data_IF_519411360524
#
_entry.id   IF_519411360524
#
_cell.length_a   1.000
_cell.length_b   1.000
_cell.length_c   1.000
_cell.angle_alpha   90.00
_cell.angle_beta   90.00
_cell.angle_gamma   90.00
#
_symmetry.space_group_name_H-M   'P 1'
#
loop_
_entity.id
_entity.type
_entity.pdbx_description
1 polymer ?
#
# COMPACT_ATOMS: atom_id res chain seq x y z
N UNK A 1 -48.76 3.05 16.17
CA UNK A 1 -49.95 2.79 17.59
C UNK A 1 -49.19 1.97 18.78
N UNK A 2 -49.72 2.85 19.53
CA UNK A 2 -49.02 2.11 21.21
C UNK A 2 -48.08 3.01 21.41
N UNK A 3 -48.33 3.74 23.07
CA UNK A 3 -48.21 5.02 23.53
C UNK A 3 -49.28 5.72 24.35
N UNK A 4 -50.34 5.94 23.74
CA UNK A 4 -51.49 7.07 23.99
C UNK A 4 -52.30 6.61 24.91
N UNK A 5 -51.91 4.97 25.36
CA UNK A 5 -53.48 4.58 26.28
C UNK A 5 -53.31 4.55 27.72
N UNK A 6 -51.91 4.53 28.42
CA UNK A 6 -51.59 4.52 29.78
C UNK A 6 -51.69 5.82 30.65
N UNK A 7 -52.81 6.58 30.46
CA UNK A 7 -52.44 7.78 31.04
C UNK A 7 -54.69 8.20 31.73
N UNK A 8 -55.22 7.32 30.62
CA UNK A 8 -56.63 7.54 30.57
C UNK A 8 -57.52 5.97 32.03
N UNK A 9 -56.51 5.88 32.67
CA UNK A 9 -56.96 4.78 33.91
C UNK A 9 -56.99 5.05 35.03
N UNK A 10 -56.25 6.42 35.35
CA UNK A 10 -56.12 7.16 36.71
C UNK A 10 -57.49 8.26 37.06
N UNK A 11 -58.75 7.99 35.74
CA UNK A 11 -59.38 8.89 36.22
C UNK A 11 -60.54 8.44 36.01
N UNK A 12 -61.05 6.98 36.70
CA UNK A 12 -62.61 6.81 36.73
C UNK A 12 -62.82 6.05 38.14
N UNK A 13 -63.58 6.49 39.40
CA UNK A 13 -64.17 6.14 40.21
C UNK A 13 -63.89 4.95 40.89
N UNK A 14 -62.77 5.23 41.60
CA UNK A 14 -62.76 4.47 42.92
C UNK A 14 -63.39 5.10 44.06
N UNK A 15 -64.20 4.42 44.32
CA UNK A 15 -65.16 4.16 45.79
C UNK A 15 -64.92 4.35 47.19
N UNK A 16 -63.53 4.80 47.20
CA UNK A 16 -63.19 4.87 48.54
C UNK A 16 -62.71 6.40 48.40
N UNK A 17 -62.53 7.14 47.42
CA UNK A 17 -62.64 9.15 47.25
C UNK A 17 -64.02 9.36 48.28
N UNK A 18 -64.13 8.87 49.01
CA UNK A 18 -64.95 9.73 49.98
C UNK A 18 -64.42 11.39 50.35
N UNK A 19 -64.44 12.39 49.74
CA UNK A 19 -64.41 13.91 50.43
C UNK A 19 -64.98 13.51 51.90
N UNK A 20 -63.73 13.98 52.41
CA UNK A 20 -64.11 14.54 53.92
C UNK A 20 -65.21 15.82 53.50
N UNK A 21 -65.91 15.79 53.52
CA UNK A 21 -67.03 16.77 53.52
C UNK A 21 -66.78 18.11 54.78
N UNK A 22 -65.76 18.68 54.43
CA UNK A 22 -65.17 19.83 55.19
C UNK A 22 -65.40 20.96 53.98
N UNK A 23 -65.91 22.08 53.46
CA UNK A 23 -65.80 22.27 52.41
C UNK A 23 -64.65 23.99 53.12
N UNK A 24 -62.89 23.58 52.82
CA UNK A 24 -62.10 24.76 53.31
C UNK A 24 -62.27 25.69 52.56
N UNK A 25 -63.32 26.78 53.19
CA UNK A 25 -63.37 27.94 53.23
C UNK A 25 -61.64 28.19 53.20
N UNK A 26 -61.36 28.76 52.25
CA UNK A 26 -60.25 30.14 51.90
C UNK A 26 -60.96 31.21 51.97
N UNK A 27 -60.09 32.30 53.19
CA UNK A 27 -60.88 33.75 53.80
C UNK A 27 -61.01 34.57 52.16
N UNK A 28 -62.11 34.46 51.77
CA UNK A 28 -62.45 35.60 51.07
C UNK A 28 -62.02 36.58 51.78
N UNK A 29 -61.28 37.88 50.31
CA UNK A 29 -60.75 39.16 50.45
C UNK A 29 -62.64 39.94 50.93
N UNK A 30 -62.94 40.86 51.47
CA UNK A 30 -64.21 41.61 51.55
C UNK A 30 -65.33 41.97 50.28
N UNK A 31 -64.64 41.66 49.37
CA UNK A 31 -64.54 41.82 48.16
C UNK A 31 -65.48 40.67 47.61
N UNK A 32 -64.85 39.44 47.61
CA UNK A 32 -65.25 38.18 47.06
C UNK A 32 -64.45 37.55 46.08
N UNK A 33 -63.70 38.05 45.31
CA UNK A 33 -62.50 37.56 44.48
C UNK A 33 -61.68 37.21 44.69
N UNK A 34 -61.38 35.86 44.20
CA UNK A 34 -60.10 35.46 44.68
C UNK A 34 -58.72 35.85 43.67
N UNK A 35 -57.67 35.98 44.56
CA UNK A 35 -56.76 36.54 43.63
C UNK A 35 -56.39 35.92 42.88
N UNK A 36 -56.22 36.29 41.53
CA UNK A 36 -55.35 35.40 40.04
C UNK A 36 -54.36 34.79 40.31
N UNK A 37 -54.26 33.68 40.21
CA UNK A 37 -52.88 33.17 40.11
C UNK A 37 -51.60 33.62 39.39
N UNK A 38 -50.77 33.87 40.52
CA UNK A 38 -49.25 34.50 40.00
C UNK A 38 -49.30 34.21 38.33
N UNK A 39 -49.08 35.09 37.39
CA UNK A 39 -48.27 34.51 36.16
C UNK A 39 -47.55 33.89 36.22
N UNK A 40 -47.16 32.51 36.14
CA UNK A 40 -46.37 31.91 35.40
C UNK A 40 -45.57 32.28 34.48
N UNK A 41 -44.09 33.32 34.61
CA UNK A 41 -43.50 33.31 34.17
C UNK A 41 -43.09 32.50 32.30
N UNK A 42 -43.28 32.51 31.82
CA UNK A 42 -43.15 31.40 30.47
C UNK A 42 -41.13 31.25 30.74
N UNK A 43 -40.65 29.76 31.23
CA UNK A 43 -39.22 29.27 31.64
C UNK A 43 -39.19 29.07 30.12
N UNK A 44 -38.40 29.71 29.46
CA UNK A 44 -37.68 29.89 27.88
C UNK A 44 -37.19 28.21 28.19
N UNK A 45 -37.45 27.00 28.67
CA UNK A 45 -36.63 25.77 28.40
C UNK A 45 -36.76 25.32 27.27
N UNK A 46 -37.34 26.13 26.14
CA UNK A 46 -37.52 25.43 24.93
C UNK A 46 -35.55 26.05 24.33
N UNK A 47 -35.45 27.25 24.60
CA UNK A 47 -33.75 27.94 24.08
C UNK A 47 -32.98 27.17 24.91
N UNK A 48 -32.95 26.59 26.17
CA UNK A 48 -31.68 25.81 26.98
C UNK A 48 -31.86 24.22 26.22
N UNK A 49 -33.24 23.77 25.84
CA UNK A 49 -32.89 22.33 25.47
C UNK A 49 -32.39 22.98 23.82
N UNK A 50 -32.77 23.65 22.77
CA UNK A 50 -31.96 23.74 21.70
C UNK A 50 -30.63 24.53 22.11
N UNK A 51 -29.92 24.92 22.37
CA UNK A 51 -28.73 25.20 22.76
C UNK A 51 -28.44 24.28 23.35
N UNK A 52 -28.64 23.04 24.07
CA UNK A 52 -28.04 22.07 24.66
C UNK A 52 -27.64 20.60 23.39
N UNK A 53 -29.18 20.32 22.71
CA UNK A 53 -29.11 20.04 21.24
C UNK A 53 -27.63 20.67 20.46
N UNK A 54 -28.01 22.07 20.03
CA UNK A 54 -26.88 22.44 19.12
C UNK A 54 -25.66 22.22 20.05
N UNK A 55 -25.13 22.29 21.02
CA UNK A 55 -23.95 22.16 21.88
C UNK A 55 -23.62 20.49 21.38
N UNK A 56 -24.37 19.82 21.98
CA UNK A 56 -24.41 18.30 21.51
C UNK A 56 -24.00 18.00 20.18
N UNK A 57 -24.08 18.47 19.60
CA UNK A 57 -24.62 18.43 17.64
C UNK A 57 -23.33 18.89 17.31
N UNK A 58 -22.51 20.21 17.57
CA UNK A 58 -21.00 20.70 17.92
C UNK A 58 -19.94 19.86 18.16
N UNK A 59 -20.08 19.36 19.66
CA UNK A 59 -19.39 18.25 20.37
C UNK A 59 -19.46 17.33 19.29
N UNK A 60 -20.03 16.74 18.62
CA UNK A 60 -20.35 15.22 18.37
C UNK A 60 -19.15 15.79 17.01
N UNK A 61 -19.45 16.83 15.85
CA UNK A 61 -19.22 16.84 14.94
C UNK A 61 -17.28 17.38 14.95
N UNK A 62 -17.08 17.88 16.19
CA UNK A 62 -15.15 18.15 16.93
C UNK A 62 -15.10 16.73 17.15
N UNK A 63 -15.67 15.61 18.02
CA UNK A 63 -14.88 14.50 17.99
C UNK A 63 -15.01 13.36 16.82
N UNK A 64 -15.90 13.91 15.98
CA UNK A 64 -15.99 12.73 14.46
C UNK A 64 -14.89 13.37 13.68
N UNK A 65 -14.91 14.64 13.78
CA UNK A 65 -13.89 15.43 12.96
C UNK A 65 -12.31 14.94 13.29
N UNK A 66 -12.15 15.16 14.63
CA UNK A 66 -10.66 14.78 15.34
C UNK A 66 -10.34 13.28 15.40
N UNK A 67 -11.87 12.28 15.37
CA UNK A 67 -11.35 10.88 15.42
C UNK A 67 -11.32 10.81 13.73
N UNK A 68 -11.34 11.05 12.77
CA UNK A 68 -11.48 11.07 11.39
C UNK A 68 -9.78 11.59 11.15
N UNK A 69 -8.93 12.52 11.53
CA UNK A 69 -7.87 13.14 11.33
C UNK A 69 -6.98 12.46 11.74
N UNK A 70 -7.23 12.25 13.40
CA UNK A 70 -6.15 11.94 14.08
C UNK A 70 -5.78 10.42 14.03
N UNK A 71 -7.36 10.00 14.13
CA UNK A 71 -7.30 8.09 14.35
C UNK A 71 -7.48 7.38 12.84
N UNK A 72 -8.36 7.51 12.35
CA UNK A 72 -8.80 6.97 11.31
C UNK A 72 -8.19 7.49 9.97
N UNK A 73 -7.79 8.33 9.32
CA UNK A 73 -6.48 8.72 8.59
C UNK A 73 -5.07 7.94 8.82
N UNK A 74 -4.88 8.15 10.32
CA UNK A 74 -3.34 7.32 10.73
C UNK A 74 -3.17 5.76 10.87
N UNK A 75 -4.60 5.19 10.91
CA UNK A 75 -4.52 3.79 11.05
C UNK A 75 -5.23 2.71 9.99
N UNK A 76 -6.04 3.66 9.39
CA UNK A 76 -6.71 3.23 8.03
C UNK A 76 -5.60 1.82 7.26
N UNK A 77 -4.27 3.00 6.41
CA UNK A 77 -3.49 1.84 5.50
C UNK A 77 -3.28 0.40 6.51
N UNK A 78 -2.90 0.51 7.78
CA UNK A 78 -2.48 -0.54 8.82
C UNK A 78 -3.71 -1.49 9.04
N UNK A 79 -5.03 -1.21 9.06
CA UNK A 79 -5.86 -2.11 8.92
C UNK A 79 -6.26 -2.62 7.55
N UNK A 80 -5.90 -1.42 6.40
CA UNK A 80 -6.34 -2.03 5.14
C UNK A 80 -4.97 -3.53 4.63
N UNK A 81 -3.68 -3.15 4.99
CA UNK A 81 -3.09 -4.16 4.85
C UNK A 81 -2.52 -4.36 6.43
N UNK A 82 -2.63 -5.40 6.77
CA UNK A 82 -1.69 -6.06 8.46
C UNK A 82 -0.67 -6.52 7.93
N UNK A 83 0.23 -6.45 8.01
CA UNK A 83 1.63 -6.72 7.77
C UNK A 83 2.54 -7.01 9.23
N UNK A 84 3.28 -7.88 9.76
CA UNK A 84 4.11 -8.11 10.73
C UNK A 84 5.59 -6.98 9.94
N UNK A 85 5.78 -7.12 8.82
CA UNK A 85 6.72 -6.19 8.51
C UNK A 85 6.76 -4.94 8.80
N UNK A 86 5.54 -4.85 9.28
CA UNK A 86 5.22 -3.32 9.62
C UNK A 86 5.83 -1.89 8.24
N UNK A 87 5.88 -2.25 7.21
CA UNK A 87 6.20 -2.13 5.89
C UNK A 87 4.71 -0.84 5.76
N UNK A 88 3.39 -0.68 6.29
CA UNK A 88 2.64 0.07 5.79
C UNK A 88 2.78 1.50 6.76
N UNK A 89 3.26 1.05 8.22
CA UNK A 89 3.24 1.87 9.01
C UNK A 89 4.34 3.67 8.94
N UNK A 90 4.92 2.84 7.90
CA UNK A 90 6.13 4.25 7.67
C UNK A 90 5.56 4.76 6.44
N UNK A 91 3.86 4.75 5.63
CA UNK A 91 3.40 5.31 5.19
C UNK A 91 2.83 6.40 5.28
N UNK A 92 3.30 7.94 5.41
CA UNK A 92 2.95 9.07 5.04
C UNK A 92 2.45 9.54 3.77
N UNK A 93 1.29 10.33 3.58
CA UNK A 93 0.77 11.03 2.49
C UNK A 93 0.16 12.79 2.63
N UNK A 94 1.17 12.99 1.56
CA UNK A 94 0.81 14.33 1.08
C UNK A 94 0.64 14.73 -0.15
N UNK A 95 -0.16 15.83 0.08
CA UNK A 95 -0.82 16.59 -1.42
C UNK A 95 0.43 17.06 -1.40
N UNK A 96 0.14 17.07 -2.98
CA UNK A 96 1.40 17.51 -3.66
C UNK A 96 0.59 17.96 -5.15
N UNK A 97 1.22 19.20 -5.70
CA UNK A 97 0.87 19.75 -7.31
C UNK A 97 1.77 18.78 -8.21
N UNK A 98 0.53 18.34 -9.54
CA UNK A 98 1.45 17.93 -9.97
C UNK A 98 2.58 18.58 -10.90
N UNK A 99 3.64 17.20 -11.06
CA UNK A 99 4.79 17.83 -11.52
C UNK A 99 4.51 18.04 -13.20
N UNK A 100 4.47 18.79 -13.86
CA UNK A 100 3.94 18.69 -15.65
C UNK A 100 5.32 19.00 -16.41
N UNK A 101 6.82 19.05 -15.52
CA UNK A 101 8.08 19.00 -16.39
C UNK A 101 8.10 18.07 -17.21
N UNK A 102 8.20 17.98 -18.18
CA UNK A 102 8.75 16.76 -18.68
C UNK A 102 10.40 16.80 -18.70
N UNK A 103 10.92 15.06 -18.10
CA UNK A 103 12.48 14.98 -17.76
C UNK A 103 13.00 15.41 -18.52
N UNK A 104 14.14 16.39 -18.27
CA UNK A 104 15.33 17.05 -19.49
C UNK A 104 16.59 15.99 -19.41
N UNK A 105 17.39 15.99 -19.81
CA UNK A 105 18.51 15.46 -20.03
C UNK A 105 19.43 15.25 -18.44
N UNK A 106 19.03 15.99 -17.29
CA UNK A 106 19.48 16.28 -16.05
C UNK A 106 18.71 15.32 -15.44
N UNK A 107 17.17 14.72 -15.47
CA UNK A 107 16.39 13.82 -14.65
C UNK A 107 17.70 12.47 -13.60
N UNK A 108 17.28 12.17 -12.70
CA UNK A 108 18.33 11.29 -11.97
C UNK A 108 18.00 9.99 -12.69
N UNK A 109 16.86 9.62 -13.32
CA UNK A 109 16.27 8.16 -13.65
C UNK A 109 15.68 8.22 -15.74
N UNK A 110 15.52 9.05 -16.05
CA UNK A 110 15.60 9.53 -17.20
C UNK A 110 15.99 10.91 -18.06
N UNK A 111 15.51 10.44 -19.38
CA UNK A 111 16.34 11.05 -20.41
C UNK A 111 17.28 9.88 -21.19
N UNK A 112 18.59 10.39 -21.58
CA UNK A 112 19.37 9.95 -22.72
C UNK A 112 20.24 8.58 -21.58
N UNK A 113 20.71 7.57 -22.33
CA UNK A 113 21.46 6.60 -21.65
C UNK A 113 22.79 7.25 -21.08
N UNK A 114 23.39 7.24 -20.05
CA UNK A 114 24.27 7.41 -19.22
C UNK A 114 24.59 7.06 -18.02
N UNK A 115 26.26 6.78 -18.03
CA UNK A 115 26.60 5.91 -16.70
C UNK A 115 26.00 6.37 -15.13
N UNK A 116 25.68 7.83 -15.11
CA UNK A 116 25.22 8.67 -13.93
C UNK A 116 23.70 7.99 -13.50
N UNK A 117 22.70 7.68 -14.51
CA UNK A 117 21.80 7.52 -13.99
C UNK A 117 21.37 5.78 -14.27
N UNK A 118 22.71 5.21 -14.61
CA UNK A 118 22.54 3.44 -14.26
C UNK A 118 22.81 3.24 -12.94
N UNK A 119 23.72 4.08 -12.47
CA UNK A 119 24.28 4.23 -10.85
C UNK A 119 23.21 4.30 -10.15
N UNK A 120 22.46 5.56 -10.65
CA UNK A 120 20.75 6.13 -10.21
C UNK A 120 20.24 4.81 -9.95
N UNK A 121 19.55 4.27 -10.62
CA UNK A 121 18.76 3.34 -10.53
C UNK A 121 19.59 1.92 -10.14
N UNK A 122 20.60 1.48 -10.29
CA UNK A 122 21.45 0.33 -9.32
C UNK A 122 21.61 1.01 -7.79
N UNK A 123 21.30 2.08 -7.81
CA UNK A 123 21.22 2.43 -5.93
C UNK A 123 19.65 2.43 -5.61
N UNK A 124 18.88 2.89 -6.67
CA UNK A 124 17.32 2.88 -5.98
C UNK A 124 17.07 1.26 -5.86
N UNK A 125 17.21 0.32 -6.87
CA UNK A 125 16.92 -0.74 -7.11
C UNK A 125 16.86 -1.90 -6.26
N UNK A 126 18.43 -1.36 -5.63
CA UNK A 126 19.05 -2.27 -4.67
C UNK A 126 18.93 -1.86 -3.34
N UNK A 127 18.16 -0.66 -3.02
CA UNK A 127 17.44 -0.39 -1.75
C UNK A 127 16.27 -1.06 -0.91
N UNK A 128 16.10 -1.71 -2.37
CA UNK A 128 14.38 -2.69 -2.34
C UNK A 128 14.68 -4.03 -2.53
N UNK A 129 16.04 -4.68 -1.78
CA UNK A 129 16.24 -5.57 -1.62
C UNK A 129 15.86 -5.99 -0.08
N UNK A 130 15.32 -6.66 0.48
CA UNK A 130 14.68 -6.58 2.06
C UNK A 130 14.63 -7.48 2.45
N UNK A 131 15.08 -8.03 3.52
CA UNK A 131 15.26 -8.67 4.49
C UNK A 131 13.57 -9.07 5.12
N UNK A 132 13.04 -9.91 4.92
CA UNK A 132 11.73 -9.95 5.19
C UNK A 132 11.59 -11.12 6.46
N UNK A 133 11.12 -10.66 7.78
CA UNK A 133 10.90 -11.54 8.48
C UNK A 133 10.15 -12.83 7.85
N UNK A 134 10.62 -13.50 8.82
CA UNK A 134 10.24 -15.16 9.02
C UNK A 134 8.88 -15.07 9.41
N UNK A 135 8.48 -14.65 10.47
CA UNK A 135 7.26 -14.17 11.03
C UNK A 135 5.92 -13.67 9.76
N UNK A 136 6.56 -13.31 8.96
CA UNK A 136 5.75 -12.43 7.84
C UNK A 136 6.06 -13.60 6.82
N UNK A 137 6.96 -14.38 6.65
CA UNK A 137 6.20 -15.76 5.63
C UNK A 137 5.84 -16.64 6.27
N UNK A 138 6.31 -16.89 7.01
CA UNK A 138 4.84 -17.80 8.07
C UNK A 138 3.87 -17.88 8.07
N UNK A 139 3.31 -16.64 8.20
CA UNK A 139 1.92 -15.99 8.17
C UNK A 139 1.10 -15.64 6.85
N UNK A 140 2.07 -15.78 5.27
CA UNK A 140 1.96 -16.18 4.02
C UNK A 140 1.70 -17.17 3.74
N UNK A 141 2.29 -18.38 4.78
CA UNK A 141 2.47 -19.82 4.36
C UNK A 141 3.11 -20.09 2.84
N UNK A 142 4.46 -19.47 2.72
CA UNK A 142 5.18 -19.28 1.45
C UNK A 142 6.54 -19.57 2.00
N UNK A 143 6.84 -20.14 3.19
CA UNK A 143 8.47 -20.65 3.76
C UNK A 143 8.68 -21.44 2.39
N UNK A 144 7.97 -22.64 2.19
CA UNK A 144 8.88 -23.76 1.39
C UNK A 144 9.54 -23.39 -0.32
N UNK A 145 8.77 -22.08 -0.99
CA UNK A 145 9.09 -21.18 -2.13
C UNK A 145 9.98 -19.83 -1.72
N UNK A 146 10.36 -19.10 -0.63
CA UNK A 146 10.40 -18.23 -0.48
C UNK A 146 12.63 -18.74 0.02
N UNK A 147 13.43 -17.74 -0.55
CA UNK A 147 14.32 -17.43 -0.32
C UNK A 147 14.94 -17.44 1.07
N UNK A 148 15.61 -18.47 1.28
CA UNK A 148 16.59 -18.05 2.86
C UNK A 148 17.74 -17.38 2.29
N UNK A 149 17.90 -16.12 4.06
CA UNK A 149 19.06 -15.94 3.73
C UNK A 149 20.10 -16.94 3.94
N UNK A 150 21.17 -17.01 3.72
CA UNK A 150 22.67 -17.73 4.17
C UNK A 150 23.71 -17.06 4.81
N UNK A 151 23.02 -15.94 5.93
CA UNK A 151 24.55 -15.19 6.81
C UNK A 151 23.82 -15.05 8.26
N UNK A 152 24.32 -14.57 8.90
CA UNK A 152 24.52 -14.16 10.56
C UNK A 152 23.15 -13.70 10.86
N UNK A 153 22.66 -13.59 9.66
CA UNK A 153 20.95 -12.83 10.49
C UNK A 153 20.09 -13.36 10.49
N UNK A 154 20.19 -14.21 8.72
CA UNK A 154 19.05 -15.39 8.49
C UNK A 154 17.79 -14.06 7.77
N UNK A 155 16.35 -15.20 7.68
CA UNK A 155 15.45 -14.35 7.49
C UNK A 155 15.45 -14.54 6.12
N UNK A 156 14.44 -13.94 5.01
CA UNK A 156 13.79 -14.17 3.77
C UNK A 156 14.09 -13.18 2.96
N UNK A 157 14.83 -13.36 1.76
CA UNK A 157 15.30 -12.55 0.95
C UNK A 157 13.91 -12.15 0.06
N UNK A 158 13.28 -10.97 0.12
CA UNK A 158 12.34 -10.68 -0.91
C UNK A 158 12.54 -8.70 -0.96
N UNK A 159 11.15 -8.51 -1.57
CA UNK A 159 11.10 -7.47 -1.87
C UNK A 159 9.63 -6.62 -1.73
N UNK A 160 9.05 -5.08 -1.22
CA UNK A 160 7.81 -4.72 -1.36
C UNK A 160 7.92 -4.63 -2.65
N UNK A 161 6.61 -4.29 -2.78
CA UNK A 161 5.78 -4.34 -4.45
C UNK A 161 5.83 -3.05 -5.03
N UNK A 162 6.47 -1.89 -4.54
CA UNK A 162 7.16 -0.40 -5.08
C UNK A 162 8.51 -0.94 -5.49
N UNK A 163 9.22 -1.83 -4.83
CA UNK A 163 10.79 -2.10 -5.35
C UNK A 163 10.29 -3.15 -7.01
N UNK A 164 9.59 -3.93 -7.14
CA UNK A 164 9.16 -5.19 -7.99
C UNK A 164 8.61 -3.47 -9.41
N UNK A 165 7.88 -2.68 -9.07
CA UNK A 165 7.01 -1.69 -9.41
C UNK A 165 8.12 -0.85 -10.47
N UNK A 166 9.02 -0.24 -9.39
CA UNK A 166 10.50 0.39 -10.07
C UNK A 166 11.00 -0.41 -10.73
N UNK A 167 11.46 -1.36 -10.75
CA UNK A 167 11.92 -2.51 -11.23
C UNK A 167 11.51 -2.80 -13.15
N UNK A 168 10.03 -2.80 -12.98
CA UNK A 168 9.04 -2.84 -13.77
C UNK A 168 9.74 -1.20 -14.90
N UNK A 169 9.95 0.06 -14.30
CA UNK A 169 9.77 1.24 -14.68
C UNK A 169 11.02 0.96 -15.71
N UNK A 170 12.37 0.57 -14.95
CA UNK A 170 13.56 0.14 -15.22
C UNK A 170 13.41 -0.27 -16.54
N UNK A 171 12.81 -1.74 -16.74
CA UNK A 171 12.88 -2.34 -17.86
C UNK A 171 12.36 -1.66 -18.93
N UNK A 172 11.51 -0.96 -18.42
CA UNK A 172 10.64 -0.27 -19.75
C UNK A 172 11.42 0.61 -20.13
N UNK A 173 12.50 1.64 -19.77
CA UNK A 173 12.75 2.71 -20.02
C UNK A 173 13.91 2.13 -20.43
N UNK A 174 14.83 1.05 -20.34
CA UNK A 174 15.65 -0.18 -21.64
C UNK A 174 15.61 -0.32 -22.55
N UNK A 175 13.70 -0.78 -22.48
CA UNK A 175 13.15 -1.34 -23.55
C UNK A 175 13.51 0.07 -24.67
N UNK A 176 12.68 1.20 -24.33
CA UNK A 176 12.81 2.48 -25.24
C UNK A 176 14.15 2.66 -25.80
N UNK A 177 15.30 2.85 -24.63
CA UNK A 177 16.37 2.41 -25.25
C UNK A 177 17.49 1.49 -25.87
N UNK A 178 16.46 0.49 -26.43
CA UNK A 178 16.70 -0.80 -26.84
C UNK A 178 18.13 -0.52 -27.54
N UNK A 179 18.67 0.16 -28.42
CA UNK A 179 19.36 0.54 -29.55
C UNK A 179 20.88 0.90 -28.12
N UNK A 180 20.30 0.47 -27.16
CA UNK A 180 21.70 0.89 -26.17
C UNK A 180 21.75 -0.32 -25.04
N UNK A 181 20.82 -0.54 -24.90
CA UNK A 181 20.48 -1.74 -23.68
C UNK A 181 21.15 -3.12 -24.01
N UNK A 182 20.16 -3.04 -25.52
CA UNK A 182 19.82 -4.51 -26.14
C UNK A 182 19.98 -4.74 -27.64
N UNK A 183 21.50 -3.91 -28.09
CA UNK A 183 22.57 -3.88 -28.83
C UNK A 183 22.45 -5.62 -29.17
N UNK A 184 21.94 -5.73 -30.57
CA UNK A 184 22.28 -6.94 -31.51
C UNK A 184 21.46 -8.56 -30.66
N UNK A 185 20.36 -8.26 -29.97
CA UNK A 185 19.49 -9.63 -29.51
C UNK A 185 18.83 -10.11 -30.37
N UNK A 186 19.52 -11.46 -30.43
CA UNK A 186 18.96 -12.90 -30.86
C UNK A 186 17.54 -12.89 -30.84
N UNK A 187 16.70 -13.62 -32.31
CA UNK A 187 15.30 -13.65 -31.98
C UNK A 187 14.55 -14.56 -30.53
N UNK A 188 15.50 -15.45 -30.03
CA UNK A 188 14.65 -16.21 -28.95
C UNK A 188 14.93 -14.82 -27.83
N UNK A 189 15.99 -14.03 -27.97
CA UNK A 189 16.25 -13.09 -26.78
C UNK A 189 15.06 -12.01 -27.02
N UNK A 190 15.16 -11.69 -28.63
CA UNK A 190 14.15 -10.42 -28.68
C UNK A 190 12.73 -11.12 -28.16
N UNK A 191 12.61 -11.99 -28.17
CA UNK A 191 10.93 -12.78 -27.93
C UNK A 191 10.43 -12.99 -25.95
N UNK A 192 11.91 -12.81 -25.62
CA UNK A 192 12.43 -13.21 -24.59
C UNK A 192 11.51 -11.78 -23.52
N UNK A 193 12.74 -10.52 -23.85
CA UNK A 193 12.59 -9.40 -24.07
C UNK A 193 11.24 -8.65 -24.13
N UNK A 194 10.54 -9.17 -25.54
CA UNK A 194 8.75 -8.56 -25.81
C UNK A 194 7.96 -9.41 -24.59
N UNK A 195 7.97 -10.57 -24.43
CA UNK A 195 7.36 -10.76 -23.19
C UNK A 195 7.61 -10.23 -21.74
N UNK A 196 8.90 -9.57 -20.99
CA UNK A 196 8.91 -9.50 -19.85
C UNK A 196 8.42 -7.91 -20.08
N UNK A 197 8.68 -6.81 -21.52
CA UNK A 197 8.16 -5.83 -21.51
C UNK A 197 6.66 -5.67 -21.42
N UNK A 198 5.70 -7.10 -21.66
CA UNK A 198 4.29 -7.06 -21.50
C UNK A 198 3.81 -7.25 -19.64
N UNK A 199 4.87 -8.63 -19.61
CA UNK A 199 4.79 -8.71 -18.11
C UNK A 199 5.04 -7.29 -17.31
N UNK A 200 5.72 -6.75 -17.39
CA UNK A 200 6.14 -5.51 -16.65
C UNK A 200 4.80 -4.38 -16.77
N UNK A 201 4.07 -4.02 -17.94
CA UNK A 201 3.46 -2.93 -18.18
C UNK A 201 1.69 -4.09 -17.47
N UNK A 202 1.76 -5.57 -17.70
CA UNK A 202 0.56 -5.97 -17.29
C UNK A 202 0.76 -5.21 -15.24
N UNK A 203 1.71 -5.76 -14.95
CA UNK A 203 2.49 -5.50 -13.46
C UNK A 203 1.91 -4.04 -13.09
N UNK A 204 2.50 -2.85 -14.11
CA UNK A 204 2.26 -1.58 -13.37
C UNK A 204 0.79 -1.14 -13.62
N UNK A 205 0.00 -2.23 -14.52
CA UNK A 205 -1.36 -1.91 -14.59
C UNK A 205 -1.96 -2.31 -13.31
N UNK A 206 -1.84 -3.47 -12.98
CA UNK A 206 -2.13 -3.77 -11.49
C UNK A 206 -2.20 -2.71 -10.21
N UNK A 207 -0.53 -2.44 -10.60
CA UNK A 207 -0.49 -1.20 -9.17
C UNK A 207 -1.34 -0.16 -9.69
N UNK A 208 -1.60 0.29 -10.33
CA UNK A 208 -2.47 1.39 -10.85
C UNK A 208 -4.08 1.20 -10.44
N UNK A 209 -4.45 -0.29 -10.41
CA UNK A 209 -5.79 -0.82 -9.55
C UNK A 209 -5.97 -0.97 -8.72
N UNK A 210 -4.71 -1.11 -7.83
CA UNK A 210 -4.03 -1.56 -6.41
C UNK A 210 -4.54 -0.18 -6.09
N UNK A 211 -3.91 0.95 -6.47
CA UNK A 211 -3.54 2.12 -5.47
C UNK A 211 -3.77 3.43 -6.65
N UNK A 212 -5.29 3.44 -7.22
CA UNK A 212 -5.94 4.26 -7.60
C UNK A 212 -5.86 5.60 -7.66
N UNK A 213 -5.49 6.54 -8.26
CA UNK A 213 -5.40 8.34 -7.97
C UNK A 213 -6.67 8.71 -8.64
N UNK A 214 -7.69 8.94 -7.64
CA UNK A 214 -8.78 9.46 -8.09
C UNK A 214 -8.81 10.94 -7.76
N UNK A 215 -8.10 11.56 -8.32
CA UNK A 215 -7.77 13.08 -8.13
C UNK A 215 -8.14 13.64 -9.48
N UNK A 216 -9.60 14.84 -8.98
CA UNK A 216 -9.63 15.23 -10.47
C UNK A 216 -8.67 15.87 -11.25
N UNK A 217 -8.86 15.63 -12.78
CA UNK A 217 -7.43 16.21 -13.37
C UNK A 217 -8.83 17.04 -14.62
N UNK A 218 -8.51 18.49 -14.94
CA UNK A 218 -9.26 19.06 -16.08
C UNK A 218 -8.49 19.09 -16.69
N UNK A 219 -8.85 19.63 -18.60
CA UNK A 219 -8.55 19.51 -19.74
C UNK A 219 -8.68 21.10 -20.39
N UNK A 220 -8.04 21.90 -20.92
CA UNK A 220 -8.51 22.92 -21.12
C UNK A 220 -7.53 22.62 -23.16
N UNK A 221 -8.30 23.76 -23.64
CA UNK A 221 -7.55 24.05 -24.88
C UNK A 221 -6.26 24.95 -25.43
N UNK A 222 -5.62 24.14 -26.47
CA UNK A 222 -4.21 24.76 -26.89
C UNK A 222 -4.90 25.03 -28.28
N UNK A 223 -3.98 25.95 -28.95
CA UNK A 223 -3.94 26.57 -30.47
C UNK A 223 -3.07 25.10 -31.20
N UNK A 224 -1.91 24.73 -31.09
CA UNK A 224 -1.75 23.72 -31.94
C UNK A 224 -2.16 22.24 -32.14
N UNK A 225 -3.08 21.95 -31.29
CA UNK A 225 -3.92 20.34 -30.89
C UNK A 225 -5.77 20.25 -31.27
N UNK A 226 -6.05 19.64 -31.64
CA UNK A 226 -7.49 19.75 -31.98
C UNK A 226 -8.33 18.77 -30.66
N UNK A 227 -7.09 17.96 -30.22
CA UNK A 227 -8.18 17.73 -28.69
C UNK A 227 -7.44 18.90 -27.62
N UNK A 228 -8.56 18.41 -26.36
CA UNK A 228 -8.24 19.26 -25.19
C UNK A 228 -7.17 18.30 -24.90
N UNK A 229 -6.12 19.09 -24.08
CA UNK A 229 -4.83 18.72 -23.26
C UNK A 229 -5.20 18.55 -21.87
N UNK A 230 -3.99 17.71 -21.17
CA UNK A 230 -4.35 17.88 -19.42
C UNK A 230 -4.16 18.91 -18.93
N UNK A 231 -4.90 19.61 -18.36
CA UNK A 231 -4.65 20.76 -17.39
C UNK A 231 -3.95 20.39 -16.10
N UNK A 232 -2.96 20.74 -16.02
CA UNK A 232 -1.68 20.49 -14.72
C UNK A 232 -1.86 21.73 -14.72
N UNK A 233 -2.50 22.80 -14.35
CA UNK A 233 -2.35 24.65 -13.44
C UNK A 233 -3.49 23.92 -12.68
N UNK A 234 -2.99 23.93 -10.88
CA UNK A 234 -3.47 23.92 -9.96
C UNK A 234 -4.16 22.28 -9.79
N UNK A 235 -3.64 21.37 -10.69
CA UNK A 235 -3.73 20.14 -10.59
C UNK A 235 -3.25 19.66 -8.79
N UNK A 236 -3.39 18.84 -8.08
CA UNK A 236 -2.85 18.25 -6.78
C UNK A 236 -3.73 16.81 -6.74
N UNK A 237 -2.57 16.47 -6.23
CA UNK A 237 -2.92 14.94 -6.12
C UNK A 237 -2.07 14.39 -4.47
N UNK A 238 -2.29 13.34 -3.90
CA UNK A 238 -1.98 12.60 -2.61
C UNK A 238 -0.97 11.89 -3.40
N UNK A 239 0.45 12.13 -2.60
CA UNK A 239 1.26 10.92 -2.60
C UNK A 239 1.57 10.50 -1.74
N UNK A 240 2.24 8.76 -1.46
CA UNK A 240 3.46 8.79 -0.58
C UNK A 240 4.23 9.91 -0.18
N UNK A 241 5.10 9.92 1.18
CA UNK A 241 5.75 10.85 1.44
C UNK A 241 7.47 9.89 0.93
N UNK A 242 7.77 10.15 -0.16
CA UNK A 242 9.04 8.96 -0.69
C UNK A 242 9.75 8.92 0.26
N UNK A 243 10.42 10.25 0.68
CA UNK A 243 11.78 10.20 1.85
C UNK A 243 11.26 9.38 3.23
N UNK A 244 10.16 9.04 3.34
CA UNK A 244 9.71 7.83 4.60
C UNK A 244 9.93 6.31 3.63
N UNK A 245 9.72 6.05 2.52
CA UNK A 245 9.39 4.78 2.13
C UNK A 245 11.10 4.61 1.88
N UNK A 246 11.97 5.54 1.01
CA UNK A 246 13.03 5.11 1.29
C UNK A 246 14.00 4.96 2.53
N UNK A 247 13.87 6.06 3.56
CA UNK A 247 14.37 5.48 4.61
C UNK A 247 14.22 4.37 5.08
N UNK A 248 12.65 3.91 5.14
CA UNK A 248 12.23 2.59 5.59
C UNK A 248 13.20 1.73 4.94
N UNK A 249 13.01 1.49 3.39
CA UNK A 249 14.03 0.24 2.76
C UNK A 249 15.44 0.47 3.14
N UNK A 250 16.07 1.89 3.10
CA UNK A 250 17.02 1.52 3.66
C UNK A 250 17.47 1.02 4.79
N UNK A 251 16.76 0.87 5.43
CA UNK A 251 16.68 0.23 7.25
C UNK A 251 16.85 -1.42 7.40
N UNK A 252 15.59 -1.74 6.04
CA UNK A 252 15.25 -2.94 5.80
C UNK A 252 15.94 -3.81 4.62
N UNK A 253 16.60 -2.90 4.14
CA UNK A 253 17.66 -3.71 2.67
C UNK A 253 18.59 -4.71 3.44
N UNK A 254 18.85 -5.46 2.37
CA UNK A 254 20.34 -6.76 2.56
C UNK A 254 21.38 -5.92 2.59
N UNK A 255 22.02 -5.40 3.43
CA UNK A 255 23.90 -5.16 3.97
C UNK A 255 24.15 -6.45 3.95
N UNK A 256 25.18 -6.97 3.20
CA UNK A 256 25.48 -8.32 3.04
C UNK A 256 26.54 -8.23 4.08
N UNK A 257 26.51 -8.74 5.31
CA UNK A 257 27.41 -8.70 6.33
C UNK A 257 28.78 -9.31 6.63
N UNK A 258 29.91 -8.75 5.27
CA UNK A 258 30.80 -9.34 4.96
C UNK A 258 30.93 -10.29 3.47
N UNK A 259 29.96 -10.40 3.37
CA UNK A 259 29.70 -10.85 1.68
C UNK A 259 29.56 -10.19 0.38
N UNK A 260 30.12 -10.33 -0.55
CA UNK A 260 30.09 -9.19 -2.10
C UNK A 260 29.12 -9.36 -2.78
N UNK A 261 28.16 -9.92 -2.67
CA UNK A 261 27.36 -10.60 -3.74
C UNK A 261 25.91 -11.24 -3.50
N UNK A 262 24.50 -11.03 -3.79
CA UNK A 262 23.51 -11.89 -3.40
C UNK A 262 23.50 -13.15 -3.91
N UNK A 263 24.30 -13.47 -4.68
CA UNK A 263 24.53 -14.99 -5.24
C UNK A 263 25.58 -15.44 -4.00
N UNK A 264 25.98 -14.85 -2.94
CA UNK A 264 26.55 -15.31 -1.74
C UNK A 264 25.77 -15.70 -0.63
N UNK A 265 24.71 -14.41 -0.56
CA UNK A 265 24.27 -14.80 0.38
C UNK A 265 23.08 -15.31 0.57
N UNK A 266 22.41 -15.67 -1.15
CA UNK A 266 21.33 -16.28 -1.10
C UNK A 266 21.66 -17.79 -2.80
N UNK A 267 22.68 -18.01 -2.93
CA UNK A 267 23.24 -18.96 -3.70
C UNK A 267 21.53 -20.07 -4.23
N UNK A 268 21.59 -19.88 -6.04
CA UNK A 268 21.15 -20.74 -6.14
C UNK A 268 21.19 -22.30 -6.29
N UNK A 269 20.24 -22.88 -5.70
CA UNK A 269 20.10 -24.16 -5.45
C UNK A 269 21.33 -25.20 -6.66
N UNK A 270 21.03 -24.72 -7.82
CA UNK A 270 21.40 -25.77 -8.89
C UNK A 270 22.48 -24.89 -10.02
N UNK A 271 22.45 -23.32 -9.32
CA UNK A 271 23.50 -22.84 -10.33
C UNK A 271 24.84 -22.03 -9.47
N UNK A 272 24.25 -21.70 -8.70
CA UNK A 272 25.39 -21.16 -7.86
C UNK A 272 27.33 -21.64 -7.63
N UNK A 273 27.19 -23.08 -7.85
CA UNK A 273 28.48 -23.42 -8.48
C UNK A 273 29.18 -23.25 -9.62
N UNK A 274 28.10 -22.74 -10.91
CA UNK A 274 28.40 -22.90 -12.18
C UNK A 274 28.91 -21.09 -12.36
N UNK A 275 28.40 -19.86 -11.91
CA UNK A 275 28.60 -18.49 -11.89
C UNK A 275 30.21 -18.59 -11.26
N UNK A 276 30.63 -17.18 -11.83
CA UNK A 276 32.25 -16.74 -11.87
C UNK A 276 31.97 -15.88 -10.10
N UNK A 277 33.06 -15.91 -9.73
CA UNK A 277 33.74 -14.98 -8.64
C UNK A 277 32.94 -13.70 -8.20
N UNK A 278 32.52 -12.79 -9.72
CA UNK A 278 31.36 -11.94 -9.76
C UNK A 278 30.16 -12.47 -9.79
N UNK A 279 29.78 -13.29 -9.65
CA UNK A 279 28.03 -13.77 -10.16
C UNK A 279 27.40 -13.86 -11.27
N UNK A 280 28.60 -14.13 -12.49
CA UNK A 280 28.10 -13.99 -13.75
C UNK A 280 28.19 -15.83 -14.56
N UNK A 281 27.61 -16.03 -15.64
CA UNK A 281 27.32 -16.59 -15.75
C UNK A 281 27.33 -16.30 -17.76
N UNK A 282 28.14 -17.45 -18.66
CA UNK A 282 27.46 -17.49 -20.21
C UNK A 282 26.69 -17.92 -20.54
N UNK A 283 25.98 -18.81 -19.98
CA UNK A 283 24.55 -19.52 -20.13
C UNK A 283 23.53 -18.70 -19.50
N UNK A 284 23.54 -17.36 -19.98
CA UNK A 284 22.28 -16.25 -19.25
C UNK A 284 22.50 -15.50 -20.50
N UNK A 285 21.31 -14.76 -20.98
CA UNK A 285 20.97 -13.65 -21.84
C UNK A 285 21.27 -12.62 -20.68
N UNK A 286 21.02 -11.54 -21.52
CA UNK A 286 21.17 -9.90 -21.01
C UNK A 286 20.01 -9.99 -20.40
N UNK A 287 18.98 -10.46 -19.77
CA UNK A 287 17.67 -10.60 -18.88
C UNK A 287 18.42 -11.45 -17.55
N UNK A 288 19.33 -11.76 -17.65
CA UNK A 288 19.69 -13.44 -16.59
C UNK A 288 18.84 -14.34 -16.52
N UNK A 289 18.32 -14.55 -18.11
CA UNK A 289 17.68 -15.94 -18.16
C UNK A 289 18.43 -16.85 -18.69
N UNK A 290 18.27 -18.23 -18.95
CA UNK A 290 19.21 -19.19 -18.94
C UNK A 290 19.01 -19.84 -20.47
N UNK A 291 19.84 -19.76 -21.05
CA UNK A 291 19.93 -20.18 -22.09
C UNK A 291 20.20 -21.94 -22.01
N UNK A 292 19.48 -22.66 -22.32
CA UNK A 292 19.44 -23.80 -22.14
C UNK A 292 20.74 -24.96 -22.96
N UNK A 293 20.52 -24.54 -24.29
CA UNK A 293 21.72 -25.15 -25.26
C UNK A 293 22.98 -24.52 -24.84
N UNK A 294 23.01 -23.21 -24.32
CA UNK A 294 24.70 -23.26 -23.50
C UNK A 294 24.46 -23.92 -22.52
N UNK A 295 23.65 -23.81 -21.44
CA UNK A 295 24.04 -24.90 -20.19
C UNK A 295 23.95 -26.00 -20.34
N UNK A 296 23.47 -26.59 -21.54
CA UNK A 296 23.64 -27.90 -21.49
C UNK A 296 24.56 -28.94 -22.16
N UNK A 297 24.76 -27.90 -23.06
CA UNK A 297 26.88 -27.89 -23.16
C UNK A 297 27.68 -28.15 -22.18
N UNK A 298 27.37 -27.46 -21.49
CA UNK A 298 28.79 -27.44 -20.19
C UNK A 298 28.74 -29.01 -19.76
N UNK A 299 30.67 -29.15 -19.70
CA UNK A 299 30.66 -30.29 -19.13
C UNK A 299 30.49 -30.46 -17.62
N UNK A 300 30.77 -29.47 -16.99
CA UNK A 300 30.06 -29.37 -15.43
C UNK A 300 29.31 -28.95 -15.28
N UNK A 301 27.59 -28.59 -15.87
CA UNK A 301 26.61 -28.72 -15.70
C UNK A 301 25.76 -30.66 -15.98
N UNK A 302 26.99 -31.07 -16.96
CA UNK A 302 26.72 -32.75 -17.06
C UNK A 302 27.14 -33.52 -16.17
N UNK A 303 28.17 -33.08 -15.54
CA UNK A 303 28.35 -33.62 -14.12
C UNK A 303 27.67 -33.50 -12.63
N UNK A 304 27.39 -32.05 -12.82
CA UNK A 304 26.39 -31.88 -11.38
C UNK A 304 25.03 -32.66 -12.17
N UNK A 305 24.57 -32.33 -13.26
CA UNK A 305 23.19 -33.23 -13.60
C UNK A 305 23.00 -34.96 -13.37
N UNK A 306 23.94 -35.70 -13.82
CA UNK A 306 24.32 -37.23 -13.30
C UNK A 306 24.83 -37.13 -12.03
N UNK A 307 24.59 -36.49 -11.19
CA UNK A 307 25.04 -36.48 -9.82
C UNK A 307 23.49 -36.17 -8.90
N UNK A 308 23.17 -35.05 -9.48
CA UNK A 308 22.09 -34.82 -8.89
C UNK A 308 20.50 -35.93 -9.41
N UNK A 309 20.82 -36.38 -10.21
CA UNK A 309 19.87 -37.94 -11.25
C UNK A 309 18.87 -36.47 -11.99
N UNK A 310 19.44 -35.72 -12.84
CA UNK A 310 19.13 -34.72 -13.77
C UNK A 310 19.03 -35.78 -15.02
N UNK A 311 18.30 -36.10 -15.59
CA UNK A 311 18.47 -36.61 -17.22
C UNK A 311 19.16 -35.44 -18.02
N UNK A 312 19.95 -36.06 -18.84
CA UNK A 312 20.49 -34.86 -20.12
C UNK A 312 19.64 -34.43 -20.87
N UNK A 313 19.67 -33.23 -21.14
CA UNK A 313 18.51 -32.16 -22.21
C UNK A 313 17.52 -31.96 -21.10
N UNK A 314 17.50 -31.90 -20.19
CA UNK A 314 15.88 -31.98 -19.55
C UNK A 314 16.16 -31.18 -18.52
N UNK A 315 14.71 -29.89 -17.95
CA UNK A 315 14.81 -28.90 -16.88
C UNK A 315 14.64 -29.93 -15.89
N UNK A 316 15.67 -29.59 -14.85
CA UNK A 316 15.67 -29.93 -13.06
C UNK A 316 13.69 -29.44 -12.20
N UNK A 317 13.60 -30.56 -12.36
CA UNK A 317 12.16 -30.71 -11.58
C UNK A 317 12.12 -28.95 -10.33
N UNK A 318 11.16 -28.43 -10.11
CA UNK A 318 10.70 -27.29 -9.65
C UNK A 318 10.72 -27.69 -7.70
N UNK A 319 11.09 -29.24 -7.43
CA UNK A 319 10.87 -29.54 -5.67
C UNK A 319 12.59 -29.13 -5.67
N UNK A 320 13.59 -29.04 -6.63
CA UNK A 320 14.88 -29.16 -6.29
C UNK A 320 15.28 -27.11 -5.73
N UNK A 321 14.16 -26.59 -6.03
CA UNK A 321 14.15 -25.48 -5.77
C UNK A 321 13.47 -25.07 -4.21
N UNK A 322 12.92 -25.94 -3.89
CA UNK A 322 12.57 -26.00 -2.14
C UNK A 322 13.38 -25.03 -1.02
N UNK A 323 13.29 -24.47 -0.51
CA UNK A 323 14.04 -24.05 0.56
C UNK A 323 14.57 -24.81 1.74
N UNK A 324 15.45 -24.98 1.76
CA UNK A 324 16.29 -26.56 2.64
C UNK A 324 16.00 -26.21 4.16
N UNK A 325 15.44 -25.07 4.42
CA UNK A 325 15.41 -24.28 6.20
C UNK A 325 14.23 -24.49 6.25
N UNK A 326 13.02 -25.52 5.57
CA UNK A 326 11.76 -25.46 5.75
C UNK A 326 11.69 -27.20 5.93
N UNK A 327 12.13 -27.60 7.44
CA UNK A 327 12.20 -29.03 8.02
C UNK A 327 10.76 -29.54 8.28
#
# INVERSE_FOLDING_TARGET
>A
MFYKSQYASLSSNSPDCTSDGEPEQYPLTPDGVQPPPPALKPRNRYTYAVLAVLAQLVYTILVLSAAREFHYKSVCPVIAAPDRYRAWEVLEYKEVPADHKEPDDHHPYLGTPRPELDRNWNTLLSTFRDRVPSAEIRRLGIEEGSIWLDDDVGEYYGSVWVGHNLHCVKYLYDGLHRDHYYHNMTEAEEKSHSSHLHHCLHRLMDALKCHPDMSPLSLHWVVNEVAPIVNWDGARHTCANWDRVMEWARNNQIVPAGKASLGQVAPHPLYATLLDENGHADFLNQDAIIEWDRLFARPDWQAWAKEHGVPQGTIPRKEMLRNSHVG
#
